data_IF_856020518289
#
_entry.id   IF_856020518289
#
_cell.length_a   1.000
_cell.length_b   1.000
_cell.length_c   1.000
_cell.angle_alpha   90.00
_cell.angle_beta   90.00
_cell.angle_gamma   90.00
#
_symmetry.space_group_name_H-M   'P 1'
#
loop_
_entity.id
_entity.type
_entity.pdbx_description
1 polymer ?
#
# COMPACT_ATOMS: atom_id res chain seq x y z
N UNK A 1 10.30 8.84 -9.92
CA UNK A 1 11.11 8.16 -10.21
C UNK A 1 12.42 8.88 -9.87
N UNK A 2 13.05 10.29 -9.64
CA UNK A 2 13.95 10.77 -10.14
C UNK A 2 14.94 10.36 -8.75
N UNK A 3 14.39 10.08 -7.28
CA UNK A 3 15.11 9.85 -5.94
C UNK A 3 15.65 8.38 -6.32
N UNK A 4 14.96 7.27 -6.94
CA UNK A 4 15.47 6.12 -6.86
C UNK A 4 16.48 5.94 -7.72
N UNK A 5 16.60 6.56 -9.12
CA UNK A 5 17.46 6.69 -10.09
C UNK A 5 18.68 7.77 -9.72
N UNK A 6 18.53 8.66 -8.40
CA UNK A 6 19.43 9.04 -8.00
C UNK A 6 20.35 8.40 -6.84
N UNK A 7 19.77 7.53 -6.04
CA UNK A 7 20.04 6.55 -5.27
C UNK A 7 20.91 5.57 -5.73
N UNK A 8 20.19 4.70 -6.78
CA UNK A 8 21.33 3.98 -7.68
C UNK A 8 22.32 4.21 -7.73
N UNK A 9 22.94 5.96 -8.07
CA UNK A 9 23.79 6.50 -8.88
C UNK A 9 25.27 6.81 -7.26
N UNK A 10 24.46 6.24 -6.37
CA UNK A 10 24.77 6.40 -4.82
C UNK A 10 25.86 4.95 -4.51
N UNK A 11 27.19 5.70 -3.94
CA UNK A 11 27.69 4.37 -3.57
C UNK A 11 26.61 3.51 -2.23
N UNK A 12 27.09 2.31 -2.66
CA UNK A 12 26.20 0.92 -2.05
C UNK A 12 26.39 1.16 -0.51
N UNK A 13 24.72 1.61 0.14
CA UNK A 13 24.82 1.91 1.63
C UNK A 13 23.79 1.23 2.15
N UNK A 14 24.12 0.90 3.81
CA UNK A 14 22.58 1.11 4.53
C UNK A 14 21.55 1.69 4.06
N UNK A 15 21.97 2.91 4.07
CA UNK A 15 21.14 4.09 4.17
C UNK A 15 20.18 4.20 2.95
N UNK A 16 21.04 4.00 1.79
CA UNK A 16 20.64 3.93 0.33
C UNK A 16 19.48 3.05 -0.07
N UNK A 17 20.16 1.73 0.44
CA UNK A 17 19.05 0.39 0.89
C UNK A 17 17.82 0.48 1.70
N UNK A 18 17.80 1.46 2.57
CA UNK A 18 16.77 1.83 3.87
C UNK A 18 15.71 2.52 3.09
N UNK A 19 16.28 4.02 2.04
CA UNK A 19 15.71 4.38 1.19
C UNK A 19 14.67 4.15 0.00
N UNK A 20 15.56 3.31 -0.87
CA UNK A 20 15.27 2.33 -2.03
C UNK A 20 13.93 1.49 -0.98
N UNK A 21 14.12 0.95 -0.19
CA UNK A 21 12.86 0.00 0.06
C UNK A 21 11.43 1.21 0.82
N UNK A 22 12.03 1.66 1.71
CA UNK A 22 11.10 3.49 2.20
C UNK A 22 10.33 3.73 0.81
N UNK A 23 10.58 3.81 -0.70
CA UNK A 23 10.10 4.75 -1.48
C UNK A 23 9.26 3.51 -2.07
N UNK A 24 9.31 2.20 -2.06
CA UNK A 24 8.28 1.81 -2.28
C UNK A 24 6.39 2.14 -2.13
N UNK A 25 6.40 2.08 -0.92
CA UNK A 25 5.30 2.80 -0.49
C UNK A 25 4.70 4.16 -1.22
N UNK A 26 5.58 4.96 -1.23
CA UNK A 26 4.87 6.02 -1.56
C UNK A 26 5.16 5.75 -3.37
N UNK A 27 5.71 4.67 -3.94
CA UNK A 27 5.55 4.67 -5.61
C UNK A 27 4.37 4.09 -5.29
N UNK A 28 3.70 2.54 -4.93
CA UNK A 28 2.44 1.89 -4.91
C UNK A 28 0.95 3.22 -4.84
N UNK A 29 1.59 4.04 -4.07
CA UNK A 29 0.26 4.98 -3.60
C UNK A 29 -0.10 6.15 -4.54
N UNK A 30 1.36 6.15 -4.99
CA UNK A 30 1.28 6.77 -6.54
C UNK A 30 0.75 6.17 -7.45
N UNK A 31 1.19 5.17 -7.85
CA UNK A 31 0.74 4.75 -9.05
C UNK A 31 -0.95 4.42 -9.05
N UNK A 32 -1.37 4.20 -7.40
CA UNK A 32 -3.13 4.33 -7.40
C UNK A 32 -3.79 5.64 -7.12
N UNK A 33 -2.84 6.84 -6.87
CA UNK A 33 -3.44 7.70 -6.70
C UNK A 33 -4.98 7.99 -6.80
N UNK A 34 -5.50 7.88 -7.88
CA UNK A 34 -7.09 8.27 -8.30
C UNK A 34 -7.93 7.30 -7.35
N UNK A 35 -7.70 5.98 -7.47
CA UNK A 35 -8.50 5.41 -6.42
C UNK A 35 -8.45 5.96 -4.89
N UNK A 36 -6.97 6.45 -4.28
CA UNK A 36 -6.94 6.80 -3.25
C UNK A 36 -8.05 8.22 -2.85
N UNK A 37 -7.52 8.83 -4.09
CA UNK A 37 -8.30 10.41 -3.74
C UNK A 37 -9.56 10.12 -4.03
N UNK A 38 -10.25 9.39 -4.97
CA UNK A 38 -11.62 9.06 -4.95
C UNK A 38 -12.44 8.63 -2.91
N UNK A 39 -11.28 8.18 -2.57
CA UNK A 39 -11.83 8.15 -0.66
C UNK A 39 -12.03 9.22 0.09
N UNK A 40 -10.66 10.50 -0.34
CA UNK A 40 -10.83 11.41 0.35
C UNK A 40 -11.81 11.85 1.03
N UNK A 41 -12.85 12.10 -0.15
CA UNK A 41 -14.17 12.92 1.00
C UNK A 41 -14.92 12.35 2.25
N UNK A 42 -14.84 10.92 1.90
CA UNK A 42 -15.47 9.57 2.90
C UNK A 42 -14.29 9.77 4.04
N UNK A 43 -12.92 10.05 3.77
CA UNK A 43 -12.46 9.64 4.64
C UNK A 43 -11.78 11.37 5.63
N UNK A 44 -11.99 12.26 5.17
CA UNK A 44 -12.77 13.36 5.17
C UNK A 44 -14.10 13.70 6.57
N UNK A 45 -14.53 13.18 6.18
CA UNK A 45 -15.79 12.87 6.51
C UNK A 45 -15.96 12.73 7.87
N UNK A 46 -15.39 11.35 8.14
CA UNK A 46 -15.24 10.50 9.14
C UNK A 46 -13.91 10.67 10.21
N UNK A 47 -13.00 11.90 9.54
CA UNK A 47 -11.73 11.79 9.99
C UNK A 47 -11.55 11.55 11.46
N UNK A 48 -12.60 12.48 12.19
CA UNK A 48 -12.54 12.24 13.88
C UNK A 48 -12.67 10.64 14.38
N UNK A 49 -13.48 10.01 13.64
CA UNK A 49 -13.93 8.77 13.78
C UNK A 49 -12.73 8.03 13.52
N UNK A 50 -12.11 7.86 12.30
CA UNK A 50 -11.12 7.06 11.83
C UNK A 50 -10.14 7.61 12.70
N UNK A 51 -9.76 8.73 13.17
CA UNK A 51 -8.56 9.07 13.94
C UNK A 51 -8.61 7.98 15.48
N UNK A 52 -10.01 7.88 16.17
CA UNK A 52 -10.39 7.37 17.32
C UNK A 52 -10.26 5.67 17.59
N UNK A 53 -10.95 5.25 16.20
CA UNK A 53 -11.30 4.03 16.52
C UNK A 53 -10.07 2.72 16.70
N UNK A 54 -8.78 3.22 16.59
CA UNK A 54 -7.85 2.68 16.77
C UNK A 54 -6.81 3.03 17.34
N UNK A 55 -6.98 3.95 18.19
CA UNK A 55 -5.98 4.93 19.31
C UNK A 55 -5.38 4.30 19.93
N UNK A 56 -5.98 3.12 20.87
CA UNK A 56 -5.03 2.08 21.34
C UNK A 56 -4.35 1.42 20.57
N UNK A 57 -4.32 0.81 19.33
CA UNK A 57 -3.40 -0.09 18.60
C UNK A 57 -2.39 0.88 18.25
N UNK A 58 -2.48 2.38 17.50
CA UNK A 58 -1.84 3.45 17.80
C UNK A 58 -0.80 4.07 18.43
N UNK A 59 -1.21 3.85 19.66
CA UNK A 59 -0.50 3.68 20.91
C UNK A 59 0.42 3.02 20.58
N UNK A 60 0.01 1.51 20.87
CA UNK A 60 0.61 0.36 20.99
C UNK A 60 1.91 0.28 20.43
N UNK A 61 1.49 0.11 18.89
CA UNK A 61 2.49 0.58 17.84
C UNK A 61 3.78 1.43 17.87
N UNK A 62 3.11 2.82 18.16
CA UNK A 62 4.20 3.91 18.36
C UNK A 62 5.33 3.63 20.05
N UNK A 63 4.74 3.30 21.17
CA UNK A 63 5.71 2.41 21.91
C UNK A 63 6.23 1.40 21.73
N UNK A 64 5.99 0.32 20.92
CA UNK A 64 7.07 -0.58 20.13
C UNK A 64 8.01 0.10 19.60
N UNK A 65 7.88 0.94 18.85
CA UNK A 65 8.73 1.44 17.59
C UNK A 65 9.68 2.40 18.85
N UNK A 66 8.74 3.05 19.58
CA UNK A 66 10.21 3.91 20.51
C UNK A 66 11.34 3.00 21.30
N UNK A 67 10.57 2.06 21.79
CA UNK A 67 11.52 1.02 22.79
C UNK A 67 12.21 0.03 22.06
N UNK A 68 12.03 -0.12 20.38
CA UNK A 68 12.98 -0.87 19.60
C UNK A 68 13.93 0.18 19.15
N UNK A 69 14.04 1.54 19.05
CA UNK A 69 15.16 2.72 18.71
C UNK A 69 15.80 2.87 19.68
N UNK A 70 15.50 2.62 21.22
CA UNK A 70 16.68 2.36 22.42
C UNK A 70 17.42 1.28 22.76
N UNK A 71 16.38 0.37 22.44
CA UNK A 71 16.79 -1.19 22.28
C UNK A 71 16.45 -2.24 21.44
N UNK A 72 17.44 -2.54 20.30
CA UNK A 72 17.24 -3.07 19.52
C UNK A 72 16.90 -4.71 19.66
N UNK A 73 16.36 -5.33 20.33
CA UNK A 73 16.36 -6.70 21.17
C UNK A 73 15.34 -7.40 19.86
N UNK A 74 15.59 -8.76 20.11
CA UNK A 74 14.33 -9.58 19.37
C UNK A 74 13.10 -9.45 19.99
N UNK A 75 12.77 -9.30 21.27
CA UNK A 75 11.49 -9.02 21.87
C UNK A 75 10.87 -8.12 21.32
N UNK A 76 11.69 -6.71 20.78
CA UNK A 76 11.40 -5.42 21.05
C UNK A 76 10.68 -5.78 18.66
N UNK A 77 11.36 -6.25 18.11
CA UNK A 77 10.65 -6.75 16.97
C UNK A 77 9.77 -7.24 16.30
N UNK A 78 9.67 -8.47 17.47
CA UNK A 78 8.56 -9.09 17.81
C UNK A 78 7.35 -8.58 18.12
N UNK A 79 7.70 -7.09 19.29
CA UNK A 79 6.48 -6.29 19.50
C UNK A 79 6.20 -5.32 18.26
N UNK A 80 7.07 -5.04 17.56
CA UNK A 80 6.47 -4.49 16.73
C UNK A 80 6.12 -4.88 15.28
N UNK A 81 6.05 -6.08 15.16
CA UNK A 81 5.29 -6.66 14.42
C UNK A 81 3.93 -7.60 14.31
N UNK A 82 3.77 -7.67 15.66
CA UNK A 82 2.56 -7.71 16.69
C UNK A 82 1.49 -6.57 16.40
N UNK A 83 1.88 -5.76 17.15
CA UNK A 83 1.37 -4.47 17.03
C UNK A 83 1.02 -3.61 16.07
N UNK A 84 1.80 -4.01 14.16
CA UNK A 84 1.94 -3.41 13.32
C UNK A 84 0.57 -4.24 12.87
N UNK A 85 0.39 -5.79 12.86
CA UNK A 85 -0.44 -6.59 12.67
C UNK A 85 -1.79 -5.96 13.18
N UNK A 86 -1.92 -6.33 14.55
CA UNK A 86 -2.98 -4.98 15.23
C UNK A 86 -3.60 -4.30 14.54
N UNK A 87 -2.92 -2.79 14.92
CA UNK A 87 -2.95 -1.99 13.62
C UNK A 87 -3.67 -1.57 12.64
N UNK A 88 -2.71 -2.51 12.35
CA UNK A 88 -3.49 -2.74 10.45
C UNK A 88 -4.96 -2.88 10.15
N UNK A 89 -4.86 -4.25 11.18
CA UNK A 89 -6.16 -5.00 11.15
C UNK A 89 -7.55 -3.85 11.55
N UNK A 90 -7.66 -3.03 12.63
CA UNK A 90 -8.21 -2.21 13.31
C UNK A 90 -8.00 -1.03 12.02
N UNK A 91 -7.18 -0.74 11.44
CA UNK A 91 -7.60 0.37 10.58
C UNK A 91 -8.55 0.52 9.49
N UNK A 92 -8.12 -0.68 8.55
CA UNK A 92 -8.85 -1.05 7.63
C UNK A 92 -9.98 -1.94 8.10
N UNK A 93 -10.49 -2.30 8.75
CA UNK A 93 -11.59 -2.58 9.43
C UNK A 93 -12.50 -0.95 10.05
N UNK A 94 -12.22 -0.12 10.12
CA UNK A 94 -12.57 1.16 11.17
C UNK A 94 -12.83 1.53 9.48
N UNK A 95 -12.13 1.57 8.43
CA UNK A 95 -12.18 2.08 7.03
C UNK A 95 -13.21 1.34 6.56
N UNK A 96 -13.41 0.16 6.46
CA UNK A 96 -14.35 -0.34 5.70
C UNK A 96 -15.86 -0.25 6.50
N UNK A 97 -15.96 -0.04 7.49
CA UNK A 97 -16.91 0.20 8.76
C UNK A 97 -17.23 1.54 7.91
N UNK A 98 -16.70 2.61 8.14
CA UNK A 98 -17.28 3.96 7.62
C UNK A 98 -17.35 4.35 6.22
N UNK A 99 -16.11 3.95 5.39
CA UNK A 99 -16.31 4.13 3.93
C UNK A 99 -16.17 3.06 3.02
N UNK A 100 -16.56 2.17 3.34
CA UNK A 100 -17.17 1.10 2.96
C UNK A 100 -16.20 -0.31 2.10
N UNK A 101 -16.44 -1.33 1.56
CA UNK A 101 -15.38 -2.36 1.20
C UNK A 101 -14.24 -1.51 0.16
N UNK A 102 -14.51 -0.67 -0.65
CA UNK A 102 -12.89 0.05 -1.44
C UNK A 102 -12.42 0.62 -0.55
N UNK A 103 -12.65 0.94 0.57
CA UNK A 103 -11.79 2.16 1.72
C UNK A 103 -11.02 0.80 2.37
N UNK A 104 -11.59 -0.15 2.54
CA UNK A 104 -10.71 -1.76 3.01
C UNK A 104 -9.92 -1.80 2.05
N UNK A 105 -10.20 -2.12 1.06
CA UNK A 105 -8.89 -2.56 -0.20
C UNK A 105 -7.71 -1.55 -0.43
N UNK A 106 -8.33 -0.46 -0.12
CA UNK A 106 -7.42 0.26 -0.33
C UNK A 106 -6.05 0.45 0.51
N UNK A 107 -6.73 0.27 1.49
CA UNK A 107 -5.63 0.94 2.95
C UNK A 107 -5.23 -1.00 3.21
N UNK A 108 -5.77 -1.80 2.83
CA UNK A 108 -5.50 -3.48 3.07
C UNK A 108 -4.24 -3.52 2.15
N UNK A 109 -4.12 -3.31 0.97
CA UNK A 109 -3.35 -2.79 -0.11
C UNK A 109 -1.87 -1.39 0.46
N UNK A 110 -2.16 -0.57 1.21
CA UNK A 110 -1.18 0.33 1.88
C UNK A 110 -0.35 -0.40 2.86
N UNK A 111 -1.31 -1.24 3.96
CA UNK A 111 -0.61 -2.08 4.78
C UNK A 111 0.34 -2.73 4.66
N UNK A 112 -0.12 -3.49 3.45
CA UNK A 112 0.47 -4.59 3.01
C UNK A 112 1.54 -4.64 2.40
N UNK A 113 2.04 -3.44 1.38
CA UNK A 113 3.23 -2.51 0.72
C UNK A 113 3.90 -2.17 2.22
N UNK A 114 3.65 -1.15 3.12
CA UNK A 114 4.08 -0.35 4.50
C UNK A 114 4.57 -1.82 5.27
N UNK A 115 4.19 -2.92 5.09
CA UNK A 115 4.86 -3.67 6.47
C UNK A 115 5.48 -4.66 5.49
N UNK A 116 5.92 -4.74 3.94
CA UNK A 116 6.93 -5.61 2.86
C UNK A 116 8.28 -4.66 3.29
N UNK A 117 7.88 -3.53 3.27
CA UNK A 117 9.02 -2.01 3.04
C UNK A 117 9.47 -2.28 4.99
N UNK A 118 9.08 -1.83 5.63
CA UNK A 118 9.56 -1.86 6.77
C UNK A 118 10.31 -3.45 7.26
N UNK A 119 9.79 -4.62 7.30
CA UNK A 119 10.17 -6.02 7.42
C UNK A 119 11.67 -5.83 6.70
N UNK A 120 11.23 -5.66 5.37
CA UNK A 120 13.15 -5.65 4.38
C UNK A 120 13.86 -4.86 5.23
N UNK A 121 13.59 -3.38 5.44
CA UNK A 121 14.30 -2.63 6.16
C UNK A 121 14.85 -3.24 7.24
N UNK A 122 14.18 -4.32 8.37
CA UNK A 122 14.91 -4.56 9.80
C UNK A 122 15.56 -5.83 8.63
N UNK A 123 15.66 -6.49 8.11
CA UNK A 123 16.09 -7.67 7.16
C UNK A 123 17.20 -7.14 6.83
N UNK A 124 17.87 -5.76 6.66
CA UNK A 124 19.55 -5.48 6.43
C UNK A 124 20.27 -5.51 7.70
N UNK A 125 19.61 -5.51 8.68
CA UNK A 125 20.56 -5.76 9.93
C UNK A 125 20.14 -7.59 10.67
N UNK A 126 18.93 -7.70 10.62
CA UNK A 126 18.34 -9.06 11.04
C UNK A 126 18.16 -10.08 9.73
N UNK A 127 19.17 -10.79 9.63
CA UNK A 127 19.34 -11.83 8.35
C UNK A 127 17.80 -12.69 8.75
N UNK A 128 17.27 -13.17 9.94
CA UNK A 128 16.21 -13.72 10.41
C UNK A 128 15.47 -12.99 11.00
N UNK A 129 13.97 -13.01 11.10
CA UNK A 129 12.97 -11.74 11.37
C UNK A 129 12.57 -13.21 12.24
N UNK A 130 11.78 -12.89 13.69
CA UNK A 130 10.69 -13.27 14.41
C UNK A 130 9.32 -13.62 13.58
N UNK A 131 8.73 -15.02 14.38
CA UNK A 131 8.04 -15.41 13.54
C UNK A 131 6.68 -14.63 13.65
N UNK A 132 6.21 -13.71 14.55
CA UNK A 132 5.11 -12.86 14.40
C UNK A 132 5.60 -11.77 13.39
N UNK A 133 6.64 -11.74 12.93
CA UNK A 133 7.10 -10.95 11.51
C UNK A 133 6.63 -11.86 10.10
N UNK A 134 6.33 -13.28 10.37
CA UNK A 134 5.75 -14.25 9.11
C UNK A 134 4.54 -13.14 8.58
N UNK A 135 4.18 -13.90 7.33
CA UNK A 135 2.93 -13.64 6.91
C UNK A 135 1.90 -14.32 7.45
N UNK A 136 0.74 -13.47 8.02
CA UNK A 136 -0.51 -13.90 8.11
C UNK A 136 -1.22 -13.74 7.00
N UNK A 137 -2.01 -14.22 6.89
CA UNK A 137 -2.97 -14.85 5.55
C UNK A 137 -4.25 -13.46 5.20
N UNK A 138 -3.57 -12.47 5.45
CA UNK A 138 -4.28 -10.96 4.94
C UNK A 138 -4.27 -11.34 3.37
N UNK A 139 -4.84 -12.04 2.67
CA UNK A 139 -5.32 -12.49 1.61
C UNK A 139 -4.68 -11.64 0.00
N UNK A 140 -3.52 -11.84 0.22
CA UNK A 140 -2.33 -12.00 -0.87
C UNK A 140 -3.29 -12.46 -2.33
N UNK A 141 -4.28 -13.05 -2.49
CA UNK A 141 -5.33 -13.58 -3.32
C UNK A 141 -6.01 -12.54 -3.85
N UNK A 142 -6.72 -11.31 -2.98
CA UNK A 142 -7.80 -10.35 -3.22
C UNK A 142 -6.47 -9.09 -4.13
N UNK A 143 -5.29 -8.89 -4.01
CA UNK A 143 -4.80 -7.27 -4.05
C UNK A 143 -3.94 -7.91 -5.25
N UNK A 144 -3.78 -8.78 -5.64
CA UNK A 144 -2.50 -9.06 -6.37
C UNK A 144 -3.83 -9.70 -8.24
N UNK A 145 -4.67 -9.67 -8.16
CA UNK A 145 -5.85 -9.80 -8.73
C UNK A 145 -6.28 -8.90 -9.99
N UNK A 146 -6.09 -7.40 -8.81
CA UNK A 146 -6.55 -6.28 -9.72
C UNK A 146 -5.50 -5.88 -10.80
N UNK A 147 -4.11 -6.52 -10.69
CA UNK A 147 -3.06 -6.47 -12.04
C UNK A 147 -3.84 -7.01 -13.42
N UNK A 148 -4.66 -7.73 -13.23
CA UNK A 148 -5.20 -8.41 -14.45
C UNK A 148 -6.30 -8.12 -14.94
N UNK A 149 -7.34 -7.57 -13.84
CA UNK A 149 -8.87 -6.60 -14.11
C UNK A 149 -8.42 -5.28 -15.06
N UNK A 150 -7.54 -4.60 -14.97
CA UNK A 150 -6.81 -3.58 -15.75
C UNK A 150 -6.14 -3.61 -17.20
N UNK A 151 -5.76 -4.69 -17.06
CA UNK A 151 -5.56 -5.24 -18.57
C UNK A 151 -6.54 -5.48 -19.54
N UNK A 152 -7.53 -5.84 -18.87
CA UNK A 152 -8.86 -6.49 -19.96
C UNK A 152 -10.20 -4.92 -20.17
N UNK A 153 -9.59 -4.16 -19.63
CA UNK A 153 -10.56 -3.30 -20.17
C UNK A 153 -10.25 -1.72 -21.14
N UNK A 154 -9.19 -2.84 -21.48
CA UNK A 154 -8.58 -2.10 -22.93
C UNK A 154 -9.01 -2.66 -24.28
N UNK A 155 -10.29 -3.57 -24.00
CA UNK A 155 -11.14 -4.06 -24.82
C UNK A 155 -12.15 -3.42 -25.25
N UNK A 156 -12.23 -1.93 -25.22
CA UNK A 156 -12.99 -1.13 -25.97
C UNK A 156 -13.14 -0.74 -27.07
N UNK A 157 -13.74 -1.51 -27.75
CA UNK A 157 -14.26 -1.45 -29.02
C UNK A 157 -13.66 -1.09 -30.45
N UNK A 158 -11.98 -1.38 -30.76
CA UNK A 158 -11.59 -1.24 -31.83
C UNK A 158 -12.46 -1.60 -33.40
N UNK A 159 -13.53 -2.74 -33.30
CA UNK A 159 -14.55 -2.83 -34.10
C UNK A 159 -15.56 -1.51 -34.04
N UNK A 160 -16.20 -0.64 -33.53
CA UNK A 160 -16.93 0.23 -33.37
C UNK A 160 -16.29 1.46 -34.19
N UNK A 161 -15.17 1.85 -33.43
CA UNK A 161 -14.17 2.79 -33.93
C UNK A 161 -14.29 2.66 -35.43
N UNK A 162 -13.94 1.38 -36.18
CA UNK A 162 -13.91 1.19 -37.65
C UNK A 162 -15.27 1.13 -38.20
N UNK A 163 -16.51 0.64 -37.42
CA UNK A 163 -17.37 0.96 -38.27
C UNK A 163 -17.66 2.77 -38.47
N UNK A 164 -17.80 3.14 -37.55
CA UNK A 164 -17.88 4.92 -37.30
C UNK A 164 -16.82 5.59 -38.73
N UNK A 165 -15.78 5.20 -38.74
CA UNK A 165 -15.30 5.85 -39.45
C UNK A 165 -15.12 5.36 -40.99
N UNK A 166 -16.22 4.06 -40.97
CA UNK A 166 -16.23 3.79 -42.54
C UNK A 166 -17.78 4.61 -43.01
N UNK A 167 -18.42 4.87 -41.93
CA UNK A 167 -19.77 5.66 -42.16
C UNK A 167 -19.55 6.70 -42.37
N UNK A 168 -18.45 7.38 -41.93
CA UNK A 168 -17.88 8.89 -41.95
C UNK A 168 -17.46 8.96 -43.24
N UNK A 169 -17.12 7.74 -43.63
CA UNK A 169 -16.11 8.31 -45.10
C UNK A 169 -17.02 8.08 -46.13
N UNK A 170 -18.38 6.92 -46.16
CA UNK A 170 -19.38 7.47 -47.36
C UNK A 170 -20.34 7.93 -46.89
N UNK A 171 -19.93 8.58 -46.08
CA UNK A 171 -21.19 10.29 -46.12
C UNK A 171 -20.56 11.45 -46.22
N UNK A 172 -19.04 11.52 -46.35
CA UNK A 172 -18.38 13.10 -46.55
C UNK A 172 -17.46 12.81 -47.97
N UNK A 173 -16.86 11.34 -48.54
CA UNK A 173 -16.33 11.09 -49.61
C UNK A 173 -17.07 10.77 -51.03
N UNK A 174 -18.48 11.20 -51.40
CA UNK A 174 -19.31 10.54 -51.95
C UNK A 174 -19.85 11.87 -52.35
#
# INVERSE_FOLDING_TARGET
MQLESCLHQCNKSQESDILLVGIKSWQDTCAHLEEVRAQFPCWKENGHELSQSCRAQTLGLKESMYQFARNQSESNIQNICSDYDKFSTCFTQAHRKLCGYRSEIITGRMFHVNREAMFNMLKIRWSTLPSQCGYSQLRRDTYSSEKLSFLNDSTINRKTIFVVILLFIEYFCL
#
